data_IF_742140021080
#
_entry.id   IF_742140021080
#
_cell.length_a   1.000
_cell.length_b   1.000
_cell.length_c   1.000
_cell.angle_alpha   90.00
_cell.angle_beta   90.00
_cell.angle_gamma   90.00
#
_symmetry.space_group_name_H-M   'P 1'
#
loop_
_entity.id
_entity.type
_entity.pdbx_description
1 polymer ?
#
# COMPACT_ATOMS: atom_id res chain seq x y z
N UNK A 1 -80.10 28.18 23.75
CA UNK A 1 -80.85 27.10 24.09
C UNK A 1 -80.70 26.38 22.72
N UNK A 2 -80.47 24.75 23.09
CA UNK A 2 -80.54 24.12 22.00
C UNK A 2 -80.05 23.85 20.59
N UNK A 3 -78.84 23.34 20.20
CA UNK A 3 -78.18 22.61 19.33
C UNK A 3 -79.18 22.38 17.91
N UNK A 4 -78.64 22.33 16.83
CA UNK A 4 -78.89 21.14 15.79
C UNK A 4 -77.84 21.66 15.07
N UNK A 5 -76.68 20.52 14.48
CA UNK A 5 -75.87 20.33 13.32
C UNK A 5 -77.22 19.57 11.91
N UNK A 6 -76.78 19.81 10.70
CA UNK A 6 -77.07 19.41 9.56
C UNK A 6 -76.23 19.29 8.42
N UNK A 7 -75.54 18.59 7.36
CA UNK A 7 -74.83 18.84 6.72
C UNK A 7 -75.07 18.21 5.58
N UNK A 8 -74.77 18.49 3.97
CA UNK A 8 -74.86 18.42 2.67
C UNK A 8 -74.64 18.90 1.83
N UNK A 9 -73.94 19.75 0.46
CA UNK A 9 -72.90 18.67 0.29
C UNK A 9 -73.13 19.09 -1.52
N UNK A 10 -72.03 18.74 -2.58
CA UNK A 10 -70.26 18.95 -2.52
C UNK A 10 -69.66 19.45 -3.07
N UNK A 11 -68.49 19.78 -3.09
CA UNK A 11 -67.47 20.41 -3.71
C UNK A 11 -66.81 19.53 -4.84
N UNK A 12 -66.35 19.57 -5.67
CA UNK A 12 -65.37 19.54 -6.73
C UNK A 12 -64.45 20.49 -7.29
N UNK A 13 -63.25 19.98 -6.58
CA UNK A 13 -61.84 20.44 -7.01
C UNK A 13 -61.01 19.79 -7.55
N UNK A 14 -60.82 19.85 -8.62
CA UNK A 14 -59.62 18.95 -9.02
C UNK A 14 -57.96 19.26 -8.67
N UNK A 15 -57.90 17.95 -8.35
CA UNK A 15 -56.49 18.10 -7.83
C UNK A 15 -55.23 17.88 -8.63
N UNK A 16 -54.58 18.43 -8.96
CA UNK A 16 -53.09 18.77 -9.68
C UNK A 16 -52.40 17.95 -8.68
N UNK A 17 -51.63 16.95 -8.54
CA UNK A 17 -50.45 15.92 -8.30
C UNK A 17 -49.30 16.39 -8.72
N UNK A 18 -48.50 17.59 -8.37
CA UNK A 18 -47.18 17.33 -8.95
C UNK A 18 -46.62 16.17 -8.64
N UNK A 19 -46.09 15.26 -9.10
CA UNK A 19 -45.08 14.21 -8.76
C UNK A 19 -43.64 14.84 -8.63
N UNK A 20 -43.30 14.67 -7.48
CA UNK A 20 -41.51 15.27 -6.67
C UNK A 20 -40.52 13.81 -7.15
N UNK A 21 -39.79 14.05 -8.00
CA UNK A 21 -38.57 12.81 -8.11
C UNK A 21 -37.73 13.17 -7.31
N UNK A 22 -37.88 12.39 -6.76
CA UNK A 22 -36.89 12.25 -5.69
C UNK A 22 -35.23 12.23 -5.75
N UNK A 23 -34.76 13.68 -5.27
CA UNK A 23 -33.30 13.79 -5.56
C UNK A 23 -32.91 12.57 -4.91
N UNK A 24 -31.86 11.43 -5.96
CA UNK A 24 -30.69 10.67 -5.31
C UNK A 24 -29.41 11.38 -4.68
N UNK A 25 -29.32 11.45 -3.11
CA UNK A 25 -28.60 12.61 -2.87
C UNK A 25 -27.33 11.12 -3.08
N UNK A 26 -26.32 11.16 -4.11
CA UNK A 26 -24.98 10.79 -3.75
C UNK A 26 -24.42 11.03 -2.75
N UNK A 27 -24.96 10.39 -1.92
CA UNK A 27 -23.51 10.57 -0.33
C UNK A 27 -22.37 10.02 -1.27
N UNK A 28 -21.51 10.83 -1.46
CA UNK A 28 -20.21 11.25 -1.96
C UNK A 28 -19.41 10.73 -0.37
N UNK A 29 -19.19 9.34 -0.36
CA UNK A 29 -18.25 8.40 0.66
C UNK A 29 -16.53 9.21 1.26
N UNK A 30 -16.95 9.99 1.89
CA UNK A 30 -15.59 10.87 2.58
C UNK A 30 -14.84 9.86 3.09
N UNK A 31 -13.29 9.51 2.54
CA UNK A 31 -12.70 9.05 2.56
C UNK A 31 -12.13 9.44 4.30
N UNK A 32 -12.15 8.93 5.17
CA UNK A 32 -12.54 9.08 6.36
C UNK A 32 -10.80 8.45 6.73
N UNK A 33 -9.18 9.46 6.81
CA UNK A 33 -8.45 8.93 7.13
C UNK A 33 -8.52 8.70 8.54
N UNK A 34 -8.08 7.10 9.00
CA UNK A 34 -7.93 6.45 9.58
C UNK A 34 -6.33 7.00 10.56
N UNK A 35 -6.32 7.09 12.05
CA UNK A 35 -5.11 7.48 12.77
C UNK A 35 -4.45 6.23 13.61
N UNK A 36 -3.65 5.87 13.75
CA UNK A 36 -3.02 5.13 14.88
C UNK A 36 -1.79 5.63 15.50
N UNK A 37 -1.96 5.88 16.68
CA UNK A 37 -0.82 5.93 17.78
C UNK A 37 0.40 4.73 18.06
N UNK A 38 1.71 5.29 17.22
CA UNK A 38 2.75 3.79 16.96
C UNK A 38 3.75 4.03 18.13
N UNK A 39 4.51 3.92 18.58
CA UNK A 39 5.49 3.54 19.53
C UNK A 39 7.12 3.42 18.95
N UNK A 40 6.90 2.29 18.51
CA UNK A 40 8.07 1.83 17.16
C UNK A 40 8.17 1.55 16.12
N UNK A 41 9.45 1.71 15.52
CA UNK A 41 9.51 1.36 14.20
C UNK A 41 10.75 0.93 14.34
N UNK A 42 10.15 -0.14 12.89
CA UNK A 42 11.35 -0.91 11.92
C UNK A 42 11.47 -0.64 10.67
N UNK A 43 12.88 -0.70 10.35
CA UNK A 43 13.53 -0.36 8.70
C UNK A 43 13.99 -1.80 8.22
N UNK A 44 12.74 -3.02 7.38
CA UNK A 44 13.75 -3.65 6.40
C UNK A 44 14.37 -3.37 5.34
N UNK A 45 15.21 -3.59 5.08
CA UNK A 45 15.82 -3.02 3.60
C UNK A 45 15.54 -4.07 2.77
N UNK A 46 14.96 -3.91 1.56
CA UNK A 46 14.32 -4.59 0.67
C UNK A 46 15.30 -4.38 -0.75
N UNK A 47 15.08 -5.66 -1.00
CA UNK A 47 15.86 -5.68 -2.74
C UNK A 47 14.97 -6.67 -3.80
N UNK A 48 14.33 -6.37 -4.89
CA UNK A 48 13.32 -6.83 -5.61
C UNK A 48 13.90 -7.05 -7.29
N UNK A 49 14.08 -8.08 -7.48
CA UNK A 49 14.10 -8.49 -8.99
C UNK A 49 12.76 -9.01 -9.59
N UNK A 50 11.53 -8.31 -10.15
CA UNK A 50 10.67 -8.66 -10.25
C UNK A 50 10.06 -9.56 -11.94
N UNK A 51 10.52 -8.29 -12.65
CA UNK A 51 11.04 -9.06 -13.81
C UNK A 51 11.62 -9.91 -14.54
N UNK A 52 13.19 -9.14 -14.18
CA UNK A 52 14.21 -9.82 -15.14
C UNK A 52 15.32 -9.84 -13.87
N UNK A 53 16.46 -10.47 -14.00
CA UNK A 53 17.96 -10.35 -13.32
C UNK A 53 18.33 -8.65 -13.26
N UNK A 54 18.20 -8.67 -12.20
CA UNK A 54 19.31 -7.23 -11.85
C UNK A 54 20.57 -6.86 -12.85
N UNK A 55 20.35 -5.90 -13.36
CA UNK A 55 21.70 -5.42 -14.31
C UNK A 55 22.22 -4.40 -14.30
N UNK A 56 21.66 -3.05 -13.39
CA UNK A 56 21.84 -1.85 -13.47
C UNK A 56 23.49 -1.27 -12.60
N UNK A 57 24.16 -2.47 -12.41
CA UNK A 57 25.32 -2.02 -11.69
C UNK A 57 25.76 -2.09 -10.15
N UNK A 58 24.35 -1.45 -9.52
CA UNK A 58 24.51 -0.95 -7.96
C UNK A 58 24.09 -2.65 -7.16
N UNK A 59 23.96 -4.07 -7.96
CA UNK A 59 24.21 -5.19 -7.45
C UNK A 59 25.17 -6.23 -8.72
N UNK A 60 25.57 -7.24 -7.97
CA UNK A 60 25.55 -8.03 -8.99
C UNK A 60 24.94 -8.88 -9.51
N UNK A 61 24.60 -9.16 -11.01
CA UNK A 61 24.29 -9.95 -11.72
C UNK A 61 23.12 -11.16 -11.43
N UNK A 62 21.69 -10.71 -10.63
CA UNK A 62 20.97 -11.83 -10.33
C UNK A 62 19.81 -11.64 -10.15
N UNK A 63 18.43 -13.00 -9.52
CA UNK A 63 17.36 -12.54 -9.05
C UNK A 63 17.35 -12.61 -7.63
N UNK A 64 16.93 -11.40 -7.39
CA UNK A 64 16.83 -11.20 -5.81
C UNK A 64 15.42 -11.05 -4.94
N UNK A 65 15.19 -11.97 -3.99
CA UNK A 65 13.74 -11.63 -3.23
C UNK A 65 14.19 -11.54 -1.87
N UNK A 66 13.05 -10.68 -1.62
CA UNK A 66 13.44 -10.44 -0.29
C UNK A 66 11.36 -10.79 0.35
N UNK A 67 11.87 -11.42 1.53
CA UNK A 67 10.85 -11.82 2.26
C UNK A 67 11.17 -10.92 3.76
N UNK A 68 9.94 -9.68 4.61
CA UNK A 68 9.26 -9.12 5.68
C UNK A 68 8.84 -9.99 6.42
N UNK A 69 9.26 -10.94 7.49
CA UNK A 69 8.30 -11.59 8.27
C UNK A 69 7.97 -10.69 9.70
N UNK A 70 6.50 -10.57 10.46
CA UNK A 70 6.43 -9.52 11.27
C UNK A 70 5.52 -10.51 12.29
N UNK A 71 6.04 -10.61 12.66
CA UNK A 71 5.21 -11.36 14.14
C UNK A 71 5.15 -10.78 15.22
N UNK A 72 3.92 -10.62 15.91
CA UNK A 72 3.39 -9.96 16.83
C UNK A 72 3.50 -11.02 18.66
N UNK A 73 4.42 -10.80 19.04
CA UNK A 73 4.54 -11.61 19.95
C UNK A 73 3.67 -10.82 21.54
N UNK A 74 3.02 -10.66 20.93
CA UNK A 74 1.91 -10.11 22.38
C UNK A 74 0.78 -10.93 22.53
N UNK A 75 0.31 -11.16 23.70
CA UNK A 75 -1.15 -11.51 23.80
C UNK A 75 -2.55 -10.40 22.91
N UNK A 76 -1.91 -9.79 22.47
CA UNK A 76 -3.10 -8.51 22.34
C UNK A 76 -3.17 -8.72 20.76
N UNK A 77 -4.47 -8.40 19.84
CA UNK A 77 -4.41 -8.07 18.23
C UNK A 77 -4.84 -6.33 18.10
N UNK A 78 -3.27 -6.06 17.57
CA UNK A 78 -3.64 -4.66 17.25
C UNK A 78 -3.16 -4.47 15.55
N UNK A 79 -3.09 -3.04 15.45
CA UNK A 79 -2.73 -2.87 14.11
C UNK A 79 -1.32 -2.26 14.07
N UNK A 80 -1.19 -2.54 12.74
CA UNK A 80 0.37 -1.67 12.55
C UNK A 80 0.38 -1.21 11.37
N UNK A 81 1.41 -0.26 10.33
CA UNK A 81 1.33 0.85 9.56
C UNK A 81 2.51 0.11 8.92
N UNK A 82 2.46 0.02 7.43
CA UNK A 82 3.89 -0.13 6.71
C UNK A 82 3.79 0.78 5.41
N UNK A 83 4.88 1.33 4.75
CA UNK A 83 5.39 1.70 4.01
C UNK A 83 6.08 1.91 3.05
N UNK A 84 6.84 1.60 2.15
CA UNK A 84 7.81 1.82 0.91
C UNK A 84 8.24 3.09 0.65
N UNK A 85 9.83 3.26 1.30
CA UNK A 85 10.33 4.26 1.02
C UNK A 85 11.82 3.69 -0.30
N UNK A 86 11.48 4.13 -1.69
CA UNK A 86 12.40 3.69 -2.71
C UNK A 86 14.08 4.46 -2.13
N UNK A 87 14.40 3.60 -2.51
CA UNK A 87 16.74 4.07 -2.80
C UNK A 87 16.25 4.98 -3.93
N UNK A 88 17.11 6.22 -3.66
CA UNK A 88 17.24 6.47 -4.93
C UNK A 88 18.73 6.86 -4.95
N UNK A 89 19.65 7.74 -6.04
CA UNK A 89 21.38 7.88 -6.03
C UNK A 89 21.27 9.23 -4.71
N UNK A 90 22.22 8.77 -4.56
CA UNK A 90 22.41 10.48 -2.93
C UNK A 90 22.99 11.37 -3.70
N UNK A 91 22.00 12.38 -3.53
CA UNK A 91 22.07 13.89 -3.96
C UNK A 91 20.83 13.55 -4.68
N UNK A 92 20.10 13.12 -5.81
CA UNK A 92 19.10 13.20 -6.43
C UNK A 92 18.06 13.84 -5.71
N UNK A 93 17.33 14.30 -6.16
CA UNK A 93 15.88 14.56 -5.60
C UNK A 93 14.55 13.53 -5.39
N UNK A 94 13.83 13.44 -4.73
CA UNK A 94 12.79 12.24 -4.48
C UNK A 94 11.76 12.37 -5.63
N UNK A 95 11.41 11.58 -6.56
CA UNK A 95 10.20 11.35 -7.23
C UNK A 95 8.67 11.11 -6.56
N UNK A 96 8.19 11.36 -7.22
CA UNK A 96 6.61 11.70 -7.13
C UNK A 96 6.50 9.77 -6.37
N UNK A 97 6.97 9.23 -6.65
CA UNK A 97 6.62 7.60 -6.10
C UNK A 97 7.88 7.65 -5.07
N UNK A 98 9.04 7.57 -4.67
CA UNK A 98 10.04 7.64 -3.85
C UNK A 98 9.33 7.08 -2.54
N UNK A 99 8.14 7.81 -1.91
CA UNK A 99 7.64 7.02 -0.80
C UNK A 99 6.02 6.65 -1.00
N UNK A 100 5.39 5.74 -0.21
CA UNK A 100 4.14 5.52 -0.44
C UNK A 100 3.25 5.44 0.66
N UNK A 101 2.32 6.35 0.50
CA UNK A 101 1.19 6.15 2.01
C UNK A 101 1.50 5.14 2.69
N UNK A 102 0.96 4.71 4.15
CA UNK A 102 0.92 3.86 4.74
C UNK A 102 -0.30 3.35 4.64
N UNK A 103 -0.03 1.92 4.45
CA UNK A 103 -0.71 0.75 4.83
C UNK A 103 -0.86 0.14 5.98
N UNK A 104 -2.62 -0.27 6.26
CA UNK A 104 -2.66 -1.07 7.75
C UNK A 104 -2.75 -2.88 7.56
N UNK A 105 -2.22 -3.38 7.83
CA UNK A 105 -2.72 -4.60 8.90
C UNK A 105 -3.21 -4.60 10.07
N UNK A 106 -3.68 -5.75 10.29
CA UNK A 106 -4.40 -6.32 11.67
C UNK A 106 -3.37 -7.31 11.88
N UNK A 107 -2.82 -7.80 13.29
CA UNK A 107 -1.82 -8.82 13.75
C UNK A 107 -2.68 -9.29 14.99
N UNK A 108 -3.09 -10.40 14.54
CA UNK A 108 -3.56 -11.54 15.86
C UNK A 108 -2.89 -11.67 16.78
N UNK A 109 -3.09 -11.52 18.13
CA UNK A 109 -2.12 -12.44 19.30
C UNK A 109 -1.49 -13.36 18.69
N UNK A 110 -0.25 -13.25 18.94
CA UNK A 110 0.78 -14.17 18.64
C UNK A 110 1.02 -14.39 16.90
N UNK A 111 0.60 -13.63 16.63
CA UNK A 111 -0.16 -13.82 15.03
C UNK A 111 1.41 -13.25 13.92
N UNK A 112 1.54 -14.17 12.73
CA UNK A 112 2.24 -13.44 11.91
C UNK A 112 1.61 -12.92 10.65
N UNK A 113 2.13 -11.84 10.27
CA UNK A 113 2.29 -11.60 8.10
C UNK A 113 3.35 -11.36 7.80
N UNK A 114 3.37 -11.38 6.70
CA UNK A 114 4.74 -11.31 5.50
C UNK A 114 4.43 -9.85 4.67
N UNK A 115 5.33 -9.06 4.03
CA UNK A 115 5.80 -8.24 2.80
C UNK A 115 6.76 -9.46 2.10
N UNK A 116 6.42 -9.74 0.94
CA UNK A 116 6.91 -10.17 -0.17
C UNK A 116 7.23 -9.39 -0.65
N UNK A 117 8.14 -9.57 -2.42
CA UNK A 117 8.36 -8.39 -3.10
C UNK A 117 7.00 -7.72 -4.20
N UNK A 118 6.40 -8.94 -4.35
CA UNK A 118 5.01 -8.49 -4.89
C UNK A 118 3.86 -8.00 -3.84
N UNK A 119 3.90 -7.99 -2.51
CA UNK A 119 3.30 -7.29 -1.63
C UNK A 119 3.58 -5.86 -1.91
N UNK A 120 4.94 -5.57 -1.84
CA UNK A 120 5.89 -4.36 -1.51
C UNK A 120 5.74 -3.84 -3.33
N UNK A 121 5.81 -4.29 -3.64
CA UNK A 121 5.53 -4.04 -5.62
C UNK A 121 4.08 -3.09 -5.57
N UNK A 122 3.20 -4.11 -5.20
CA UNK A 122 1.81 -3.52 -4.90
C UNK A 122 1.62 -2.50 -4.01
N UNK A 123 2.44 -1.89 -3.31
CA UNK A 123 2.26 -0.88 -2.60
C UNK A 123 2.19 0.55 -3.45
N UNK A 124 2.59 0.60 -4.68
CA UNK A 124 2.85 1.61 -6.11
C UNK A 124 1.57 1.22 -7.01
N UNK A 125 -0.06 0.47 -6.51
CA UNK A 125 -0.61 0.60 -6.96
C UNK A 125 -1.65 0.34 -6.40
N UNK A 126 -3.08 1.09 -6.83
CA UNK A 126 -2.77 2.50 -7.16
C UNK A 126 -2.10 3.48 -6.33
N UNK A 127 -1.44 4.57 -6.83
CA UNK A 127 -1.06 6.00 -6.15
C UNK A 127 -1.88 6.88 -6.83
N UNK A 128 -2.35 7.57 -6.84
CA UNK A 128 -3.36 8.79 -7.31
C UNK A 128 -3.63 8.02 -8.44
N UNK A 129 -4.33 7.22 -8.70
CA UNK A 129 -4.47 6.91 -10.14
C UNK A 129 -3.71 6.25 -10.92
N UNK A 130 -2.23 5.68 -10.28
CA UNK A 130 -1.17 5.36 -10.68
C UNK A 130 -0.89 4.01 -10.60
N UNK A 131 -0.58 3.23 -11.52
CA UNK A 131 0.37 1.91 -10.98
C UNK A 131 1.91 1.80 -11.77
N UNK A 132 2.47 1.51 -10.80
CA UNK A 132 4.01 1.52 -10.66
C UNK A 132 4.87 0.44 -11.15
N UNK A 133 4.62 -0.45 -12.46
CA UNK A 133 5.13 -1.88 -12.90
C UNK A 133 6.83 -1.67 -12.93
N UNK A 134 7.30 -2.58 -11.39
CA UNK A 134 8.48 -2.34 -11.27
C UNK A 134 9.23 -3.64 -12.17
N UNK A 135 10.57 -3.17 -13.30
CA UNK A 135 11.38 -4.20 -13.16
C UNK A 135 11.94 -5.02 -11.80
N UNK A 136 13.05 -3.34 -11.41
CA UNK A 136 13.71 -3.74 -10.37
C UNK A 136 13.07 -2.89 -9.13
N UNK A 137 12.91 -3.28 -7.64
CA UNK A 137 12.63 -2.29 -6.74
C UNK A 137 13.48 -2.95 -5.45
N UNK A 138 14.30 -1.28 -4.72
CA UNK A 138 15.22 -1.25 -4.21
C UNK A 138 14.49 -0.21 -3.17
N UNK A 139 14.79 -0.70 -2.02
CA UNK A 139 14.60 0.58 -0.70
C UNK A 139 14.62 -0.19 0.90
N UNK A 140 13.61 0.46 1.61
CA UNK A 140 13.37 0.56 2.76
C UNK A 140 11.46 -0.07 2.83
N UNK A 141 10.93 -1.25 3.89
CA UNK A 141 10.13 -1.41 3.82
C UNK A 141 9.78 -0.80 5.55
N UNK A 142 9.24 0.22 5.42
CA UNK A 142 9.17 0.96 7.53
C UNK A 142 7.83 0.63 8.02
N UNK A 143 7.73 -0.15 8.97
CA UNK A 143 6.90 -0.41 9.58
C UNK A 143 6.72 0.22 11.16
N UNK A 144 5.80 0.99 11.27
CA UNK A 144 5.25 1.42 12.18
C UNK A 144 3.89 0.29 13.67
N UNK A 145 4.77 0.23 14.63
CA UNK A 145 3.48 -0.50 15.41
C UNK A 145 3.56 -0.33 16.96
N UNK A 146 2.43 0.24 17.80
CA UNK A 146 1.81 0.83 18.84
C UNK A 146 2.94 -0.54 20.15
N UNK A 147 2.89 -1.96 20.04
CA UNK A 147 3.98 -2.78 20.91
C UNK A 147 5.10 -3.26 19.97
N UNK A 148 5.94 -3.94 20.82
CA UNK A 148 7.36 -4.51 20.10
C UNK A 148 6.78 -5.76 19.07
N UNK A 149 7.70 -6.10 17.93
CA UNK A 149 7.29 -6.63 16.91
C UNK A 149 8.96 -7.78 16.77
N UNK A 150 8.24 -9.03 16.88
CA UNK A 150 9.77 -9.48 16.09
C UNK A 150 9.83 -9.42 14.54
N UNK A 151 10.82 -8.50 13.93
CA UNK A 151 10.65 -8.01 12.74
C UNK A 151 11.93 -8.84 11.54
N UNK A 152 11.73 -9.85 10.91
CA UNK A 152 13.34 -10.62 9.93
C UNK A 152 12.80 -10.52 8.75
N UNK A 153 13.93 -9.90 8.55
CA UNK A 153 13.86 -9.97 6.57
C UNK A 153 15.30 -11.42 6.29
N UNK A 154 14.67 -11.99 5.07
CA UNK A 154 14.95 -13.34 4.58
C UNK A 154 15.35 -12.60 3.19
N UNK A 155 16.46 -12.76 2.81
CA UNK A 155 16.88 -12.55 1.28
C UNK A 155 17.82 -13.70 0.83
N UNK A 156 16.87 -14.00 -0.74
CA UNK A 156 17.78 -14.57 -1.23
C UNK A 156 18.47 -14.29 -2.79
N UNK A 157 19.63 -15.06 -2.91
CA UNK A 157 19.69 -14.84 -4.59
C UNK A 157 20.05 -15.85 -5.42
N UNK A 158 19.95 -16.13 -6.50
CA UNK A 158 20.41 -16.76 -7.77
C UNK A 158 20.51 -16.17 -8.79
N UNK A 159 21.58 -16.92 -9.98
CA UNK A 159 21.64 -16.94 -11.10
C UNK A 159 20.52 -17.00 -11.86
N UNK A 160 19.74 -15.96 -12.42
CA UNK A 160 18.16 -16.23 -13.28
C UNK A 160 17.59 -17.05 -12.78
N UNK A 161 17.02 -18.06 -13.50
CA UNK A 161 15.66 -18.83 -13.63
C UNK A 161 16.27 -20.19 -12.47
N UNK A 162 17.22 -19.89 -12.22
CA UNK A 162 18.06 -21.59 -11.38
C UNK A 162 17.50 -20.92 -9.95
N UNK A 163 17.96 -22.28 -9.03
CA UNK A 163 17.75 -22.68 -7.85
C UNK A 163 18.12 -21.60 -6.73
N UNK A 164 18.47 -21.29 -5.65
CA UNK A 164 18.30 -20.73 -4.60
C UNK A 164 20.07 -20.57 -4.71
N UNK A 165 20.75 -19.86 -4.56
CA UNK A 165 22.06 -19.92 -4.48
C UNK A 165 22.54 -19.51 -3.40
N UNK A 166 22.03 -18.42 -2.48
CA UNK A 166 22.42 -17.85 -1.47
C UNK A 166 21.07 -17.22 -0.69
N UNK A 167 21.21 -17.75 0.38
CA UNK A 167 20.61 -17.22 1.66
C UNK A 167 21.07 -16.51 2.67
N UNK A 168 20.70 -14.74 3.48
CA UNK A 168 20.70 -14.32 4.11
C UNK A 168 19.58 -14.35 5.11
N UNK A 169 19.55 -13.96 6.57
CA UNK A 169 18.57 -14.20 7.56
C UNK A 169 18.85 -12.69 8.40
N UNK A 170 18.05 -11.45 8.85
CA UNK A 170 18.73 -10.49 9.36
C UNK A 170 17.25 -10.07 10.27
N UNK A 171 17.57 -10.15 11.77
CA UNK A 171 17.21 -9.27 12.43
C UNK A 171 16.50 -8.06 12.48
N UNK A 172 15.69 -7.48 12.27
CA UNK A 172 15.43 -5.86 12.16
C UNK A 172 15.23 -4.88 13.21
N UNK A 173 16.17 -4.09 13.69
CA UNK A 173 15.91 -4.04 15.22
C UNK A 173 15.08 -2.71 15.12
N UNK A 174 14.38 -2.39 16.15
CA UNK A 174 13.41 -1.83 16.88
C UNK A 174 14.40 -0.14 16.85
N UNK A 175 13.42 0.26 16.90
CA UNK A 175 13.72 1.80 17.14
C UNK A 175 12.68 2.24 17.76
N UNK A 176 12.49 3.14 18.97
CA UNK A 176 11.32 3.63 19.63
C UNK A 176 11.50 5.24 19.36
N UNK A 177 10.25 5.14 18.80
CA UNK A 177 9.59 6.47 18.04
C UNK A 177 8.62 6.99 18.06
N UNK A 178 7.73 7.57 18.79
CA UNK A 178 6.08 7.72 18.86
C UNK A 178 6.33 8.68 18.19
N UNK A 179 4.61 8.21 17.85
CA UNK A 179 4.20 9.04 16.38
C UNK A 179 2.67 8.46 16.00
N UNK A 180 1.79 9.89 15.42
CA UNK A 180 0.29 9.64 14.84
C UNK A 180 0.52 8.99 13.71
N UNK A 181 0.78 8.28 13.24
CA UNK A 181 0.72 7.71 11.85
C UNK A 181 -1.08 7.74 10.89
N UNK A 182 -0.94 8.67 9.94
CA UNK A 182 -2.58 8.35 9.09
C UNK A 182 -2.14 7.52 8.06
N UNK A 183 -3.20 6.71 8.13
CA UNK A 183 -3.51 5.33 7.56
C UNK A 183 -4.11 5.83 6.31
N UNK A 184 -3.89 5.64 5.03
CA UNK A 184 -4.24 5.95 3.85
C UNK A 184 -4.97 3.95 3.44
N UNK A 185 -6.86 4.50 2.98
CA UNK A 185 -7.36 3.20 2.83
C UNK A 185 -6.61 3.29 1.11
N UNK A 186 -6.23 1.70 0.36
CA UNK A 186 -6.08 1.74 -0.60
C UNK A 186 -6.60 2.34 -1.40
N UNK A 187 -6.35 2.70 -2.67
CA UNK A 187 -7.64 3.00 -3.71
C UNK A 187 -8.36 1.88 -4.42
N UNK A 188 -9.61 2.32 -5.18
CA UNK A 188 -9.99 0.88 -5.64
C UNK A 188 -9.26 1.09 -6.87
N UNK A 189 -9.00 -0.07 -7.18
CA UNK A 189 -8.70 -0.33 -8.36
C UNK A 189 -9.26 0.39 -10.07
N UNK A 190 -10.33 0.25 -9.88
CA UNK A 190 -11.15 1.41 -10.88
C UNK A 190 -10.93 2.57 -10.81
N UNK A 191 -9.76 3.26 -10.01
CA UNK A 191 -9.12 4.27 -10.49
C UNK A 191 -8.24 4.48 -10.92
N UNK A 192 -7.26 3.14 -11.72
CA UNK A 192 -6.80 3.30 -12.30
C UNK A 192 -6.26 3.75 -13.23
N UNK A 193 -5.75 4.85 -13.80
CA UNK A 193 -5.71 5.71 -15.13
C UNK A 193 -4.76 6.04 -16.16
N UNK A 194 -3.63 4.70 -15.49
CA UNK A 194 -2.42 5.01 -16.00
C UNK A 194 -1.36 3.88 -15.43
N UNK A 195 -1.01 3.26 -16.30
CA UNK A 195 0.62 2.29 -15.86
C UNK A 195 1.85 2.94 -16.15
N UNK A 196 2.65 3.00 -15.05
CA UNK A 196 4.16 3.60 -15.75
C UNK A 196 5.25 2.19 -15.22
N UNK A 197 6.18 2.19 -16.36
CA UNK A 197 6.77 1.34 -15.85
C UNK A 197 8.47 2.14 -15.31
N UNK A 198 9.04 1.29 -14.32
CA UNK A 198 10.20 2.06 -13.29
C UNK A 198 11.41 0.66 -13.29
N UNK A 199 12.61 0.96 -13.24
CA UNK A 199 13.06 2.51 -14.40
C UNK A 199 12.35 2.17 -15.81
N UNK A 200 12.39 3.67 -16.19
CA UNK A 200 11.42 3.83 -17.26
C UNK A 200 12.83 3.07 -18.80
N UNK A 201 11.66 2.82 -19.83
CA UNK A 201 11.83 2.08 -20.71
C UNK A 201 13.21 2.49 -21.37
N UNK A 202 14.05 1.73 -21.95
CA UNK A 202 15.59 2.52 -22.42
C UNK A 202 16.50 3.25 -21.37
N UNK A 203 15.98 3.17 -20.46
CA UNK A 203 17.32 3.45 -19.14
C UNK A 203 18.51 2.40 -18.78
N UNK A 204 19.44 3.13 -18.47
CA UNK A 204 20.83 1.86 -18.73
C UNK A 204 20.22 0.89 -17.91
N UNK A 205 19.82 0.94 -16.87
CA UNK A 205 19.02 0.01 -15.52
C UNK A 205 17.97 -1.10 -16.49
N UNK A 206 17.64 -0.42 -17.70
CA UNK A 206 16.45 -1.54 -18.36
C UNK A 206 17.11 -2.03 -19.50
N UNK A 207 18.00 -1.54 -20.16
CA UNK A 207 19.04 -2.12 -21.80
C UNK A 207 19.98 -2.78 -21.40
N UNK A 208 20.46 -4.21 -20.87
CA UNK A 208 20.55 -5.63 -21.11
C UNK A 208 20.98 -5.97 -22.05
N UNK A 209 21.47 -4.64 -22.95
CA UNK A 209 22.15 -4.97 -24.51
C UNK A 209 23.71 -5.81 -24.27
N UNK A 210 23.87 -6.75 -24.63
CA UNK A 210 24.60 -7.34 -24.71
C UNK A 210 25.69 -6.83 -25.46
N UNK A 211 27.18 -6.53 -24.70
CA UNK A 211 27.76 -5.94 -25.87
C UNK A 211 28.47 -7.14 -26.42
N UNK A 212 28.60 -6.40 -28.01
CA UNK A 212 29.53 -7.54 -28.71
C UNK A 212 30.72 -7.86 -28.26
N UNK A 213 30.90 -9.41 -28.05
CA UNK A 213 32.58 -9.37 -27.82
C UNK A 213 33.48 -9.00 -29.21
#
# INVERSE_FOLDING_TARGET
MKRRYAFSGPFLAMGLAFAGIPATSHAQAVKSNETIKTEYQYAAKVVCSLRFPHQDGTLAKGVYRTIVNIHNPTKKKFTIAAKVALSTEFGSASGPFSITPFRKAELQADGATELNCFDIAGYFCPINGVCVDFAFLEGFVVIKSPEPLDVVGVYSARHSDGEVETMDVDAVPQRQISEEVVLTAPEPKSEIKRHMEYPAKGSPASDGKEQPK
#
